data_IF_499245656869
#
_entry.id   IF_499245656869
#
_cell.length_a   1.000
_cell.length_b   1.000
_cell.length_c   1.000
_cell.angle_alpha   90.00
_cell.angle_beta   90.00
_cell.angle_gamma   90.00
#
_symmetry.space_group_name_H-M   'P 1'
#
loop_
_entity.id
_entity.type
_entity.pdbx_description
1 polymer ?
#
# COMPACT_ATOMS: atom_id res chain seq x y z
N UNK A 1 14.93 3.35 -22.31
CA UNK A 1 16.10 4.27 -21.93
C UNK A 1 15.84 4.17 -20.33
N UNK A 2 16.35 3.53 -19.74
CA UNK A 2 16.01 3.41 -18.45
C UNK A 2 17.40 4.73 -17.58
N UNK A 3 16.34 5.60 -17.29
CA UNK A 3 16.86 7.00 -16.22
C UNK A 3 17.53 6.53 -14.96
N UNK A 4 18.58 6.11 -14.50
CA UNK A 4 19.08 5.65 -13.36
C UNK A 4 19.42 6.77 -12.23
N UNK A 5 18.44 7.32 -11.61
CA UNK A 5 18.43 8.14 -11.06
C UNK A 5 19.59 7.90 -10.22
N UNK A 6 20.71 8.05 -9.97
CA UNK A 6 22.04 8.63 -8.68
C UNK A 6 21.68 8.68 -7.74
N UNK A 7 21.12 7.77 -7.05
CA UNK A 7 20.94 7.86 -5.07
C UNK A 7 22.57 7.95 -4.93
N UNK A 8 22.55 9.73 -4.25
CA UNK A 8 24.01 9.45 -3.34
C UNK A 8 24.13 8.61 -2.17
N UNK A 9 22.89 8.25 -1.65
CA UNK A 9 22.80 7.05 -0.51
C UNK A 9 22.76 6.00 -0.75
N UNK A 10 23.00 4.96 0.02
CA UNK A 10 22.95 3.30 -0.18
C UNK A 10 21.41 3.09 -0.04
N UNK A 11 20.90 2.41 -1.11
CA UNK A 11 19.06 2.06 -0.77
C UNK A 11 19.38 0.98 0.50
N UNK A 12 17.59 1.34 0.68
CA UNK A 12 16.81 0.12 2.12
C UNK A 12 16.58 -0.74 1.35
N UNK A 13 16.30 -0.88 0.35
CA UNK A 13 15.96 -2.19 -0.28
C UNK A 13 16.29 -1.61 -1.58
N UNK A 14 17.34 -3.34 -2.14
CA UNK A 14 17.47 -3.20 -3.65
C UNK A 14 17.50 -4.50 -4.40
N UNK A 15 16.60 -4.71 -4.74
CA UNK A 15 15.83 -5.67 -5.76
C UNK A 15 16.61 -5.98 -7.08
N UNK A 16 17.20 -6.75 -7.35
CA UNK A 16 17.69 -7.27 -8.86
C UNK A 16 17.31 -8.15 -9.22
N UNK A 17 16.46 -8.46 -10.83
CA UNK A 17 16.04 -9.43 -11.79
C UNK A 17 15.71 -10.28 -10.99
N UNK A 18 14.58 -10.12 -9.81
CA UNK A 18 13.65 -11.05 -8.88
C UNK A 18 12.92 -11.77 -9.74
N UNK A 19 12.80 -13.12 -9.82
CA UNK A 19 11.67 -13.95 -10.67
C UNK A 19 11.28 -15.23 -9.35
N UNK A 20 9.80 -14.24 -9.14
CA UNK A 20 8.84 -15.88 -8.13
C UNK A 20 7.93 -16.21 -8.71
N UNK A 21 7.56 -17.41 -8.57
CA UNK A 21 6.84 -18.79 -9.35
C UNK A 21 6.08 -19.36 -8.43
N UNK A 22 4.34 -19.81 -8.39
CA UNK A 22 3.72 -20.40 -7.89
C UNK A 22 3.71 -21.93 -8.61
N UNK A 23 4.37 -23.04 -8.25
CA UNK A 23 4.80 -24.02 -9.09
C UNK A 23 5.38 -23.72 -10.78
N UNK A 24 4.69 -23.95 -11.25
CA UNK A 24 5.62 -23.79 -13.38
C UNK A 24 4.99 -22.47 -13.30
N UNK A 25 4.13 -21.46 -12.72
CA UNK A 25 3.29 -20.77 -13.20
C UNK A 25 4.43 -18.96 -12.81
N UNK A 26 4.84 -18.08 -13.48
CA UNK A 26 5.58 -16.86 -13.12
C UNK A 26 4.52 -16.02 -12.47
N UNK A 27 5.11 -15.46 -11.12
CA UNK A 27 4.02 -14.58 -10.44
C UNK A 27 4.96 -13.13 -10.68
N UNK A 28 5.91 -13.39 -10.92
CA UNK A 28 7.17 -11.68 -10.97
C UNK A 28 8.10 -12.47 -12.10
N UNK A 29 8.58 -12.07 -12.54
CA UNK A 29 9.56 -11.69 -13.79
C UNK A 29 10.24 -10.84 -14.06
N UNK A 30 11.62 -10.67 -13.57
CA UNK A 30 12.80 -9.66 -13.80
C UNK A 30 12.48 -8.55 -13.06
N UNK A 31 11.65 -8.54 -12.08
CA UNK A 31 11.86 -7.42 -10.47
C UNK A 31 13.02 -6.63 -10.66
N UNK A 32 13.19 -5.56 -11.11
CA UNK A 32 14.46 -4.55 -10.42
C UNK A 32 13.75 -3.26 -9.64
N UNK A 33 14.27 -3.27 -8.17
CA UNK A 33 13.28 -2.03 -7.86
C UNK A 33 14.29 -1.24 -6.74
N UNK A 34 14.51 -0.11 -6.13
CA UNK A 34 14.67 0.56 -5.31
C UNK A 34 14.41 1.43 -4.47
N UNK A 35 13.90 1.31 -3.06
CA UNK A 35 13.76 1.73 -2.39
C UNK A 35 14.82 2.55 -1.19
N UNK A 36 14.59 3.97 -1.49
CA UNK A 36 15.29 4.90 -0.51
C UNK A 36 15.56 5.60 0.62
N UNK A 37 16.06 5.86 1.80
CA UNK A 37 15.43 6.57 2.98
C UNK A 37 14.77 7.51 2.38
N UNK A 38 13.33 7.95 3.23
CA UNK A 38 12.40 8.78 2.97
C UNK A 38 11.76 8.40 1.98
N UNK A 39 11.75 7.23 1.19
CA UNK A 39 10.35 7.17 0.03
C UNK A 39 9.11 7.11 0.21
N UNK A 40 8.39 7.53 -0.41
CA UNK A 40 6.35 6.93 -0.46
C UNK A 40 6.25 6.65 -1.99
N UNK A 41 6.43 5.42 -1.85
CA UNK A 41 6.13 4.37 -3.23
C UNK A 41 4.57 3.58 -3.28
N UNK A 42 3.88 3.92 -4.03
CA UNK A 42 2.92 3.18 -4.79
C UNK A 42 2.65 2.27 -5.82
N UNK A 43 3.06 0.93 -5.60
CA UNK A 43 2.97 0.05 -6.60
C UNK A 43 1.42 -0.56 -7.15
N UNK A 44 0.93 0.01 -8.18
CA UNK A 44 -0.02 0.01 -9.05
C UNK A 44 -0.10 -1.09 -9.83
N UNK A 45 -1.65 -1.39 -10.19
CA UNK A 45 -1.41 -2.82 -11.29
C UNK A 45 -2.97 -3.59 -11.24
N UNK A 46 -2.99 -4.08 -11.98
CA UNK A 46 -4.35 -5.36 -11.95
C UNK A 46 -4.17 -6.56 -10.97
N UNK A 47 -5.45 -6.92 -10.80
CA UNK A 47 -5.19 -8.20 -9.89
C UNK A 47 -4.61 -9.04 -10.53
N UNK A 48 -4.26 -9.53 -9.36
CA UNK A 48 -2.70 -10.71 -9.93
C UNK A 48 -1.71 -10.34 -10.58
N UNK A 49 -1.43 -8.90 -10.56
CA UNK A 49 -0.22 -9.02 -10.97
C UNK A 49 1.27 -9.11 -10.35
N UNK A 50 0.91 -9.65 -8.92
CA UNK A 50 1.90 -9.75 -8.00
C UNK A 50 2.66 -9.06 -7.12
N UNK A 51 1.76 -7.95 -6.76
CA UNK A 51 1.96 -6.54 -5.92
C UNK A 51 2.21 -7.39 -4.30
N UNK A 52 1.47 -8.11 -3.60
CA UNK A 52 1.40 -9.08 -2.59
C UNK A 52 2.89 -9.83 -2.51
N UNK A 53 2.94 -10.67 -3.69
CA UNK A 53 4.31 -11.38 -3.69
C UNK A 53 5.53 -10.64 -3.65
N UNK A 54 4.96 -9.23 -4.22
CA UNK A 54 6.73 -8.31 -4.56
C UNK A 54 6.74 -7.43 -2.94
N UNK A 55 5.91 -7.50 -1.89
CA UNK A 55 6.39 -6.84 -0.64
C UNK A 55 5.95 -7.55 0.02
N UNK A 56 6.06 -9.18 0.00
CA UNK A 56 6.52 -10.27 0.51
C UNK A 56 7.76 -11.15 0.53
N UNK A 57 7.99 -10.52 -0.95
CA UNK A 57 9.58 -11.01 -1.29
C UNK A 57 10.61 -10.00 -0.44
N UNK A 58 9.99 -8.67 -0.88
CA UNK A 58 10.51 -7.58 0.27
C UNK A 58 11.00 -8.00 1.43
N UNK A 59 9.73 -8.62 2.56
CA UNK A 59 9.80 -8.36 3.84
C UNK A 59 9.82 -9.62 3.87
N UNK A 60 11.05 -10.81 3.24
CA UNK A 60 11.52 -12.30 3.52
C UNK A 60 10.84 -13.17 3.81
N UNK A 61 9.78 -12.75 3.54
CA UNK A 61 8.03 -13.85 3.89
C UNK A 61 8.32 -14.94 2.74
N UNK A 62 8.73 -14.78 1.43
CA UNK A 62 8.73 -15.55 0.43
C UNK A 62 10.25 -15.59 -0.49
N UNK A 63 10.52 -16.80 -0.88
CA UNK A 63 12.05 -16.99 -1.24
C UNK A 63 12.33 -16.71 -2.59
N UNK A 64 13.08 -15.77 -2.99
CA UNK A 64 12.55 -15.90 -4.45
C UNK A 64 13.79 -17.02 -5.58
N UNK A 65 13.28 -17.64 -6.51
CA UNK A 65 13.57 -18.47 -7.29
C UNK A 65 15.20 -17.91 -8.29
N UNK A 66 14.69 -16.57 -8.41
CA UNK A 66 15.81 -15.68 -9.74
C UNK A 66 16.25 -14.83 -9.30
N UNK A 67 16.85 -13.83 -9.34
CA UNK A 67 17.48 -13.00 -8.88
C UNK A 67 18.06 -12.53 -7.17
N UNK A 68 17.98 -11.05 -6.37
CA UNK A 68 17.76 -11.17 -5.29
C UNK A 68 17.19 -9.88 -4.44
N UNK A 69 16.82 -10.04 -3.16
CA UNK A 69 16.39 -9.01 -2.45
C UNK A 69 17.79 -8.48 -1.53
N UNK A 70 18.00 -7.52 -1.08
CA UNK A 70 19.41 -6.86 -0.70
C UNK A 70 18.69 -6.00 0.16
N UNK A 71 18.69 -6.24 1.32
CA UNK A 71 17.97 -5.00 2.53
C UNK A 71 19.47 -4.59 2.93
N UNK A 72 19.51 -2.94 3.93
CA UNK A 72 20.00 -2.49 3.96
C UNK A 72 20.50 -3.50 5.45
N UNK A 73 21.90 -3.13 6.15
CA UNK A 73 22.05 -3.56 7.39
C UNK A 73 21.26 -3.04 8.92
N UNK A 74 20.78 -4.00 9.44
CA UNK A 74 19.88 -3.73 10.55
C UNK A 74 18.35 -2.94 10.07
N UNK A 75 18.15 -3.16 8.69
CA UNK A 75 17.18 -2.25 8.19
C UNK A 75 15.91 -3.24 9.07
N UNK A 76 14.90 -2.44 10.32
CA UNK A 76 13.63 -3.03 10.56
C UNK A 76 12.32 -2.87 9.64
N UNK A 77 12.30 -3.78 8.98
CA UNK A 77 11.04 -4.14 8.14
C UNK A 77 9.44 -4.19 9.08
N UNK A 78 8.45 -3.30 8.68
CA UNK A 78 7.12 -3.37 9.08
C UNK A 78 6.42 -4.05 8.11
N UNK A 79 5.61 -4.87 8.38
CA UNK A 79 4.21 -5.55 6.96
C UNK A 79 2.98 -5.55 8.15
N UNK A 80 2.17 -4.75 7.10
CA UNK A 80 1.10 -4.47 7.46
C UNK A 80 0.12 -5.19 5.84
N UNK A 81 -0.40 -6.44 6.19
CA UNK A 81 -1.10 -7.02 5.23
C UNK A 81 -2.95 -6.41 4.94
N UNK A 82 -3.13 -7.00 3.90
CA UNK A 82 -4.41 -6.87 3.71
C UNK A 82 -5.69 -7.27 4.63
N UNK A 83 -6.42 -6.19 5.13
CA UNK A 83 -7.48 -6.39 6.06
C UNK A 83 -7.98 -7.51 6.18
N UNK A 84 -8.71 -7.67 4.96
CA UNK A 84 -9.84 -8.76 4.67
C UNK A 84 -9.33 -9.80 4.53
N UNK A 85 -8.29 -10.33 4.34
CA UNK A 85 -7.30 -11.55 4.54
C UNK A 85 -7.29 -11.87 6.26
N UNK A 86 -7.85 -11.18 7.19
CA UNK A 86 -7.63 -11.69 8.73
C UNK A 86 -9.03 -12.20 9.00
N UNK A 87 -8.23 -13.05 10.02
CA UNK A 87 -9.41 -13.90 10.57
C UNK A 87 -10.03 -13.31 11.96
N UNK A 88 -10.63 -12.43 11.73
CA UNK A 88 -11.71 -11.93 12.67
C UNK A 88 -12.17 -12.06 13.97
N UNK A 89 -12.24 -13.53 13.74
CA UNK A 89 -12.80 -14.12 14.87
C UNK A 89 -11.64 -14.55 16.14
N UNK A 90 -10.59 -13.97 15.81
CA UNK A 90 -9.28 -14.31 17.09
C UNK A 90 -9.76 -13.54 18.06
N UNK A 91 -9.97 -13.86 19.74
CA UNK A 91 -10.87 -13.13 20.49
C UNK A 91 -9.41 -12.23 21.39
N UNK A 92 -9.32 -10.77 21.12
CA UNK A 92 -8.30 -10.31 20.86
C UNK A 92 -8.56 -8.76 21.31
N UNK A 93 -7.98 -7.94 22.15
CA UNK A 93 -8.34 -6.88 22.50
C UNK A 93 -6.87 -5.96 21.13
N UNK A 94 -7.71 -4.78 20.93
CA UNK A 94 -6.40 -3.81 20.56
C UNK A 94 -5.39 -3.64 20.51
N UNK A 95 -5.17 -3.83 22.70
CA UNK A 95 -4.14 -3.54 23.08
C UNK A 95 -3.02 -4.85 23.10
N UNK A 96 -4.09 -6.23 22.84
CA UNK A 96 -3.43 -7.34 22.98
C UNK A 96 -2.60 -7.63 21.39
N UNK A 97 -3.20 -7.21 20.31
CA UNK A 97 -3.18 -7.42 19.07
C UNK A 97 -1.86 -6.20 18.62
N UNK A 98 -1.65 -5.29 19.35
CA UNK A 98 -0.54 -4.12 19.04
C UNK A 98 0.82 -5.25 19.60
N UNK A 99 0.62 -5.28 20.92
CA UNK A 99 1.71 -6.36 21.75
C UNK A 99 2.15 -7.51 21.42
N UNK A 100 1.01 -8.24 20.42
CA UNK A 100 1.83 -9.36 19.75
C UNK A 100 3.07 -9.14 18.74
N UNK A 101 3.04 -7.67 18.27
CA UNK A 101 5.02 -7.26 17.97
C UNK A 101 6.17 -7.09 18.50
N UNK A 102 5.49 -6.88 19.94
CA UNK A 102 7.18 -7.13 20.65
C UNK A 102 7.92 -8.27 20.66
N UNK A 103 9.30 -7.59 20.37
CA UNK A 103 10.39 -8.24 20.41
C UNK A 103 11.05 -9.27 21.71
N UNK A 104 10.65 -8.66 22.25
CA UNK A 104 10.73 -9.63 23.84
C UNK A 104 9.86 -10.41 24.29
N UNK A 105 10.05 -11.84 24.11
CA UNK A 105 9.57 -13.00 24.24
C UNK A 105 10.19 -13.25 26.07
N UNK A 106 11.25 -12.52 26.50
CA UNK A 106 12.20 -12.79 27.45
C UNK A 106 10.92 -12.84 28.99
N UNK A 107 9.80 -12.11 29.17
CA UNK A 107 8.94 -12.20 30.33
C UNK A 107 7.52 -12.74 29.71
N UNK A 108 6.85 -13.30 30.49
CA UNK A 108 5.28 -13.53 30.23
C UNK A 108 4.63 -12.46 29.91
N UNK A 109 4.67 -11.45 30.81
CA UNK A 109 3.92 -9.86 31.15
C UNK A 109 4.36 -8.79 29.97
N UNK A 110 3.66 -8.22 29.69
CA UNK A 110 4.33 -6.49 29.14
C UNK A 110 4.97 -5.95 29.95
N UNK A 111 6.09 -5.52 29.53
CA UNK A 111 6.79 -4.53 30.80
C UNK A 111 6.21 -2.98 30.66
N UNK A 112 6.26 -2.44 31.72
CA UNK A 112 5.96 -1.01 31.87
C UNK A 112 6.16 0.09 30.82
N UNK A 113 7.70 -0.34 30.08
CA UNK A 113 8.03 0.25 29.10
C UNK A 113 7.14 -0.72 27.45
N UNK A 114 6.61 -1.42 27.62
CA UNK A 114 6.35 -2.02 26.04
C UNK A 114 4.93 -1.29 26.62
N UNK A 115 4.28 -1.18 27.66
CA UNK A 115 2.87 -0.79 27.87
C UNK A 115 2.28 1.17 27.56
N UNK A 116 3.61 1.55 27.54
CA UNK A 116 3.70 3.07 27.93
C UNK A 116 4.12 3.28 26.27
N UNK A 117 4.99 2.35 25.35
CA UNK A 117 4.94 2.05 23.97
C UNK A 117 3.98 2.27 23.06
N UNK A 118 3.01 1.36 23.57
CA UNK A 118 1.46 0.96 23.14
C UNK A 118 0.86 1.61 22.90
N UNK A 119 0.74 2.51 24.16
CA UNK A 119 -0.17 3.39 24.61
C UNK A 119 -0.05 5.02 23.68
N UNK A 120 1.58 5.17 23.41
CA UNK A 120 1.79 6.14 22.57
C UNK A 120 1.18 6.19 21.31
N UNK A 121 1.90 4.90 20.87
CA UNK A 121 1.85 4.41 19.54
C UNK A 121 0.09 4.45 18.96
N UNK A 122 -0.78 4.12 19.97
CA UNK A 122 -2.47 3.97 20.30
C UNK A 122 -2.67 5.49 19.89
N UNK A 123 -2.47 6.20 20.73
CA UNK A 123 -2.75 7.93 20.91
C UNK A 123 -2.43 8.64 19.42
N UNK A 124 -1.32 7.95 18.74
CA UNK A 124 -0.84 8.83 17.31
C UNK A 124 -1.76 8.56 16.66
N UNK A 125 -2.47 7.02 16.40
CA UNK A 125 -3.40 6.26 15.38
C UNK A 125 -4.86 6.40 15.63
N UNK A 126 -4.86 7.64 16.79
CA UNK A 126 -6.12 7.75 17.34
C UNK A 126 -7.03 7.08 17.59
N UNK A 127 -5.95 5.79 18.61
CA UNK A 127 -7.53 4.47 18.83
C UNK A 127 -6.83 4.31 20.10
N UNK A 128 -6.66 5.68 21.20
CA UNK A 128 -6.22 5.27 22.76
C UNK A 128 -7.66 4.97 23.46
N UNK A 129 -8.76 5.74 22.72
CA UNK A 129 -10.14 5.43 23.71
C UNK A 129 -10.51 3.90 23.28
N UNK A 130 -9.96 3.10 22.29
CA UNK A 130 -10.11 1.79 21.58
C UNK A 130 -9.62 0.74 22.22
N UNK A 131 -8.76 0.48 23.06
CA UNK A 131 -7.44 0.21 23.42
C UNK A 131 -7.30 -1.46 24.27
N UNK A 132 -8.93 -1.61 24.75
CA UNK A 132 -9.08 -2.45 25.73
C UNK A 132 -10.64 -3.44 24.75
N UNK A 133 -11.17 -2.50 23.89
CA UNK A 133 -12.09 -3.31 22.92
C UNK A 133 -11.54 -4.54 22.05
N UNK A 134 -12.45 -5.33 21.59
CA UNK A 134 -11.90 -6.68 21.20
C UNK A 134 -11.92 -6.11 19.71
N UNK A 135 -10.93 -6.45 18.89
CA UNK A 135 -10.70 -6.13 17.49
C UNK A 135 -11.92 -6.12 16.08
N UNK A 136 -12.55 -7.17 16.60
CA UNK A 136 -14.01 -7.66 15.67
C UNK A 136 -14.69 -6.85 16.00
N UNK A 137 -14.76 -5.52 16.62
CA UNK A 137 -15.93 -5.00 17.18
C UNK A 137 -15.46 -3.24 16.45
N UNK A 138 -14.28 -3.16 15.88
CA UNK A 138 -13.59 -2.21 15.18
C UNK A 138 -14.68 -2.06 13.80
N UNK A 139 -14.36 -0.96 13.23
CA UNK A 139 -14.77 -0.15 11.97
C UNK A 139 -13.37 -1.01 11.11
N UNK A 140 -13.86 -0.95 9.85
CA UNK A 140 -12.23 -1.40 8.76
C UNK A 140 -11.36 -0.34 8.65
N UNK A 141 -11.85 0.75 9.12
CA UNK A 141 -10.50 1.81 9.18
C UNK A 141 -10.00 1.59 10.61
N UNK A 142 -10.40 1.73 11.31
CA UNK A 142 -10.13 1.84 12.60
C UNK A 142 -8.85 0.02 13.04
N UNK A 143 -9.49 -1.02 12.05
CA UNK A 143 -8.70 -2.35 12.05
C UNK A 143 -7.35 -2.37 11.42
N UNK A 144 -7.52 -1.71 9.91
CA UNK A 144 -6.27 -0.68 9.59
C UNK A 144 -5.13 -0.16 10.36
N UNK A 145 -6.06 0.87 11.31
CA UNK A 145 -4.49 1.43 12.08
C UNK A 145 -4.23 0.42 13.15
N UNK A 146 -4.89 -0.06 13.91
CA UNK A 146 -4.65 -1.53 14.73
C UNK A 146 -3.62 -2.14 14.08
N UNK A 147 -3.72 -2.66 12.68
CA UNK A 147 -2.41 -3.26 11.67
C UNK A 147 -1.13 -2.60 11.79
N UNK A 148 -1.13 -1.13 11.54
CA UNK A 148 -0.43 -0.61 11.27
C UNK A 148 0.11 0.00 12.40
N UNK A 149 -0.28 0.14 13.75
CA UNK A 149 -0.05 0.40 14.78
C UNK A 149 0.87 -0.41 15.73
N UNK A 150 0.48 -2.00 15.43
CA UNK A 150 1.46 -3.13 15.55
C UNK A 150 2.48 -3.33 14.82
N UNK A 151 2.88 -2.84 13.59
CA UNK A 151 3.58 -2.55 12.52
C UNK A 151 4.53 -1.61 13.35
N UNK A 152 4.11 -0.52 13.81
CA UNK A 152 5.19 0.47 14.30
C UNK A 152 5.81 0.37 15.58
N UNK A 153 5.02 -0.55 16.51
CA UNK A 153 5.10 -0.67 17.89
C UNK A 153 7.27 -1.49 17.44
N UNK A 154 7.61 -1.83 16.57
CA UNK A 154 9.23 -2.21 16.71
C UNK A 154 9.98 -0.90 16.07
N UNK A 155 9.07 0.11 15.93
CA UNK A 155 9.65 1.18 14.96
C UNK A 155 10.85 0.88 13.81
N UNK A 156 9.82 0.64 12.79
CA UNK A 156 10.41 0.43 11.54
C UNK A 156 11.04 1.54 10.72
N UNK A 157 12.32 1.26 10.37
CA UNK A 157 12.71 1.95 8.96
C UNK A 157 11.84 2.30 7.60
N UNK A 158 11.23 1.07 7.54
CA UNK A 158 10.19 0.75 5.96
C UNK A 158 9.29 -0.02 6.49
N UNK A 159 8.20 0.83 6.26
CA UNK A 159 6.65 -0.05 6.38
C UNK A 159 6.57 -0.31 4.88
N UNK A 160 5.91 -1.79 4.99
CA UNK A 160 5.15 -2.55 3.81
C UNK A 160 3.74 -2.54 3.74
N UNK A 161 2.46 -1.89 2.83
CA UNK A 161 1.39 -1.95 3.45
C UNK A 161 0.53 -2.33 1.86
N UNK A 162 0.08 -3.70 2.41
CA UNK A 162 -0.55 -4.56 1.00
C UNK A 162 -2.04 -3.84 0.89
N UNK A 163 -2.64 -3.28 -0.13
CA UNK A 163 -3.94 -2.75 -0.07
C UNK A 163 -3.80 -1.88 1.27
N UNK A 164 -3.45 -0.92 1.27
CA UNK A 164 -4.23 -0.40 3.08
C UNK A 164 -5.12 0.32 2.70
N UNK A 165 -5.72 0.65 1.38
CA UNK A 165 -7.13 1.76 1.08
C UNK A 165 -7.90 0.67 0.77
N UNK A 166 -7.96 -0.39 0.63
CA UNK A 166 -9.09 -1.51 0.31
C UNK A 166 -10.16 -1.33 1.61
N UNK A 167 -11.80 -1.32 0.98
CA UNK A 167 -12.98 -1.72 1.70
C UNK A 167 -12.82 -0.09 2.76
N UNK A 168 -12.29 0.68 2.17
CA UNK A 168 -12.45 1.88 3.26
C UNK A 168 -13.39 3.11 2.49
N UNK A 169 -14.00 3.70 2.97
CA UNK A 169 -14.62 4.96 2.77
C UNK A 169 -13.59 5.95 1.76
N UNK A 170 -13.98 7.14 1.06
CA UNK A 170 -13.35 8.37 0.87
C UNK A 170 -12.89 9.09 1.98
N UNK A 171 -13.27 9.25 3.25
CA UNK A 171 -12.88 9.54 4.20
C UNK A 171 -11.50 9.49 5.02
N UNK A 172 -11.69 8.33 5.24
CA UNK A 172 -10.58 7.17 5.72
C UNK A 172 -9.70 7.26 4.67
N UNK A 173 -9.52 6.53 3.24
CA UNK A 173 -8.76 6.57 2.41
C UNK A 173 -7.77 8.53 2.81
N UNK A 174 -8.35 9.13 2.84
CA UNK A 174 -7.42 10.79 2.98
C UNK A 174 -6.73 10.86 4.14
N UNK A 175 -7.03 10.11 5.17
CA UNK A 175 -6.73 10.55 6.46
C UNK A 175 -5.82 9.46 6.67
N UNK A 176 -5.45 8.07 5.86
CA UNK A 176 -4.61 7.15 5.71
C UNK A 176 -3.59 7.80 4.85
N UNK A 177 -3.53 8.35 3.60
CA UNK A 177 -2.46 8.37 3.34
C UNK A 177 -2.23 9.79 3.69
N UNK A 178 -2.64 10.60 4.39
CA UNK A 178 -1.90 11.85 5.28
C UNK A 178 -0.99 11.25 6.45
N UNK A 179 -1.37 10.76 7.15
CA UNK A 179 -0.83 9.18 8.05
C UNK A 179 0.78 9.02 7.83
N UNK A 180 0.12 8.31 6.42
CA UNK A 180 1.66 8.16 5.43
C UNK A 180 2.67 8.93 5.47
N UNK A 181 2.00 10.12 4.88
CA UNK A 181 3.23 11.22 4.55
C UNK A 181 3.97 11.81 5.80
N UNK A 182 2.84 11.51 6.98
CA UNK A 182 3.51 12.17 8.01
C UNK A 182 4.65 11.01 8.86
N UNK A 183 4.06 10.20 8.82
CA UNK A 183 5.32 8.82 9.07
C UNK A 183 6.52 9.23 8.39
N UNK A 184 6.62 9.43 6.91
CA UNK A 184 7.66 9.57 5.78
C UNK A 184 8.62 10.72 6.47
N UNK A 185 7.10 12.26 6.67
CA UNK A 185 8.15 13.06 7.49
C UNK A 185 9.29 13.23 8.67
N UNK A 186 8.57 11.88 9.06
CA UNK A 186 9.65 11.67 10.57
C UNK A 186 10.87 10.79 9.94
N UNK A 187 10.78 10.71 8.70
CA UNK A 187 11.78 10.04 8.31
C UNK A 187 11.70 8.79 7.88
N UNK A 188 10.71 7.81 7.69
CA UNK A 188 10.00 6.35 7.86
C UNK A 188 10.27 5.95 6.18
N UNK A 189 10.26 5.48 5.84
CA UNK A 189 10.42 4.99 3.67
C UNK A 189 8.96 4.05 4.25
N UNK A 190 7.96 4.01 2.81
CA UNK A 190 6.98 3.55 3.16
C UNK A 190 6.75 2.90 1.67
N UNK A 191 6.46 1.78 1.40
CA UNK A 191 5.87 1.11 0.22
C UNK A 191 4.50 0.66 0.52
N UNK A 192 4.00 0.71 -0.69
CA UNK A 192 2.20 0.31 -0.46
C UNK A 192 1.88 0.39 -1.87
N UNK A 193 0.92 -0.87 -1.86
CA UNK A 193 0.09 -1.57 -3.28
C UNK A 193 -1.23 -1.42 -2.85
N UNK A 194 -1.63 -0.78 -4.20
CA UNK A 194 -3.22 -0.25 -4.27
C UNK A 194 -4.06 -0.51 -5.47
N UNK A 195 -5.26 -0.58 -5.90
CA UNK A 195 -5.88 -0.87 -7.50
C UNK A 195 -6.29 0.64 -7.39
N UNK A 196 -6.40 1.46 -6.85
CA UNK A 196 -6.76 3.11 -6.40
C UNK A 196 -5.93 4.17 -6.87
N UNK A 197 -6.17 4.41 -8.42
CA UNK A 197 -5.43 5.13 -9.02
C UNK A 197 -5.20 6.65 -8.87
N UNK A 198 -6.93 6.80 -8.79
CA UNK A 198 -7.52 8.28 -8.60
C UNK A 198 -6.58 8.55 -7.11
N UNK A 199 -6.87 7.78 -6.32
CA UNK A 199 -6.29 7.64 -4.41
C UNK A 199 -4.94 8.23 -4.61
N UNK A 200 -4.20 7.64 -5.53
CA UNK A 200 -2.43 7.49 -5.42
C UNK A 200 -1.76 8.61 -6.28
N UNK A 201 -2.54 8.74 -7.11
CA UNK A 201 -2.62 10.51 -8.33
C UNK A 201 -2.03 11.33 -7.34
N UNK A 202 -3.11 11.82 -6.19
CA UNK A 202 -2.83 13.16 -5.52
C UNK A 202 -1.99 13.04 -4.83
N UNK A 203 -1.44 11.85 -3.76
CA UNK A 203 -0.90 11.64 -2.79
C UNK A 203 0.35 11.23 -2.48
N UNK A 204 0.18 10.17 -3.82
CA UNK A 204 1.95 9.93 -3.82
C UNK A 204 3.10 10.07 -5.12
N UNK A 205 4.11 10.81 -4.24
CA UNK A 205 5.30 11.49 -5.23
C UNK A 205 5.65 10.17 -6.45
N UNK A 206 5.73 8.82 -5.73
CA UNK A 206 6.10 7.46 -6.91
C UNK A 206 5.58 6.72 -6.74
N UNK A 207 5.15 6.71 -8.01
CA UNK A 207 4.94 5.01 -8.54
C UNK A 207 5.61 4.03 -8.82
N UNK A 208 5.52 2.63 -9.02
CA UNK A 208 5.77 2.17 -9.91
C UNK A 208 4.63 1.28 -10.01
N UNK A 209 4.00 0.97 -11.63
CA UNK A 209 3.82 0.56 -12.44
C UNK A 209 3.66 -1.19 -12.54
N UNK A 210 3.05 -2.20 -12.46
CA UNK A 210 2.88 -3.89 -11.69
C UNK A 210 2.73 -4.18 -12.62
N UNK A 211 2.68 -5.74 -13.83
CA UNK A 211 2.28 -6.21 -14.00
C UNK A 211 3.23 -7.05 -13.99
N UNK A 212 3.29 -8.33 -13.93
CA UNK A 212 4.49 -9.79 -13.36
C UNK A 212 5.68 -9.06 -13.48
N UNK A 213 5.44 -7.93 -14.61
CA UNK A 213 7.48 -7.18 -14.07
C UNK A 213 7.10 -5.37 -14.04
N UNK A 214 7.84 -5.08 -13.66
CA UNK A 214 7.82 -3.39 -14.09
C UNK A 214 7.64 -2.36 -14.96
N UNK A 215 6.22 -2.27 -15.57
CA UNK A 215 6.15 -1.53 -16.86
C UNK A 215 7.06 0.29 -16.50
N UNK A 216 6.75 0.42 -15.38
CA UNK A 216 7.72 1.91 -15.24
C UNK A 216 7.31 1.85 -13.83
N UNK A 217 8.68 2.91 -13.64
CA UNK A 217 8.89 3.63 -11.81
C UNK A 217 9.13 4.78 -12.33
N UNK A 218 8.98 5.43 -10.96
CA UNK A 218 9.21 6.93 -11.11
C UNK A 218 8.29 8.27 -10.37
N UNK A 219 8.48 9.03 -10.92
CA UNK A 219 7.71 10.49 -10.61
C UNK A 219 6.11 10.11 -11.06
N UNK A 220 5.57 10.05 -10.02
CA UNK A 220 3.71 9.98 -10.36
C UNK A 220 3.19 10.61 -11.66
N UNK A 221 3.48 11.80 -12.00
CA UNK A 221 3.41 13.18 -12.92
C UNK A 221 3.80 12.05 -13.98
N UNK A 222 5.09 11.71 -13.98
CA UNK A 222 5.69 10.80 -15.14
C UNK A 222 5.49 9.65 -15.80
N UNK A 223 4.68 8.60 -14.63
CA UNK A 223 4.61 7.53 -14.51
C UNK A 223 2.70 7.41 -15.23
N UNK A 224 2.11 8.12 -14.36
CA UNK A 224 0.37 8.04 -14.99
C UNK A 224 0.06 8.57 -16.38
N UNK A 225 0.68 7.80 -17.70
CA UNK A 225 0.38 8.46 -18.87
C UNK A 225 -0.57 7.43 -19.15
N UNK A 226 -1.56 7.54 -20.52
CA UNK A 226 -2.28 6.61 -20.98
C UNK A 226 -1.28 5.58 -21.17
N UNK A 227 -0.17 5.27 -22.04
CA UNK A 227 0.40 4.59 -22.92
C UNK A 227 0.82 3.70 -21.72
N UNK A 228 1.09 4.09 -20.30
CA UNK A 228 2.14 3.21 -19.33
C UNK A 228 0.37 2.57 -18.86
N UNK A 229 -0.55 3.02 -18.70
CA UNK A 229 -1.75 2.40 -18.03
C UNK A 229 -2.39 1.34 -18.96
N UNK A 230 -2.17 1.42 -20.29
CA UNK A 230 -2.79 0.58 -21.25
C UNK A 230 -1.65 -0.85 -21.33
N UNK A 231 -0.44 -0.39 -21.11
CA UNK A 231 0.77 -1.73 -21.10
C UNK A 231 0.27 -2.39 -19.44
N UNK A 232 0.03 -1.38 -18.12
CA UNK A 232 -0.01 -2.02 -17.09
C UNK A 232 -1.24 -3.15 -16.81
N UNK A 233 -2.50 -2.46 -17.47
CA UNK A 233 -3.60 -3.08 -17.56
C UNK A 233 -4.06 -3.73 -18.03
N UNK A 234 -3.85 -3.36 -19.38
CA UNK A 234 -4.69 -3.81 -20.96
C UNK A 234 -5.29 -3.40 -21.35
N UNK A 235 -6.02 -2.44 -21.02
CA UNK A 235 -7.36 -1.55 -21.17
C UNK A 235 -6.65 -0.13 -21.47
N UNK A 236 -7.51 0.75 -22.61
CA UNK A 236 -7.36 1.98 -22.62
C UNK A 236 -7.84 3.20 -21.59
N UNK A 237 -7.32 3.85 -21.24
CA UNK A 237 -7.35 4.59 -19.77
C UNK A 237 -7.00 6.67 -20.23
N UNK A 238 -7.90 6.95 -20.13
CA UNK A 238 -7.91 8.42 -19.95
C UNK A 238 -6.91 8.85 -19.06
N UNK A 239 -6.07 9.58 -19.18
CA UNK A 239 -5.58 10.69 -17.72
C UNK A 239 -6.15 12.04 -18.14
N UNK A 240 -7.35 12.71 -17.19
CA UNK A 240 -7.51 14.12 -17.43
C UNK A 240 -7.09 15.28 -16.54
N UNK A 241 -6.71 16.24 -16.86
CA UNK A 241 -5.96 17.18 -15.98
C UNK A 241 -6.92 17.99 -15.22
N UNK A 242 -7.43 18.76 -14.42
CA UNK A 242 -8.60 19.52 -13.48
C UNK A 242 -8.00 20.03 -12.39
N UNK A 243 -8.13 21.29 -12.12
CA UNK A 243 -7.25 21.66 -10.90
C UNK A 243 -6.23 21.59 -10.72
N UNK A 244 -5.59 21.42 -11.07
CA UNK A 244 -3.71 20.73 -10.94
C UNK A 244 -3.70 18.71 -10.04
N UNK A 245 -5.04 18.24 -10.34
CA UNK A 245 -5.54 17.17 -10.27
C UNK A 245 -5.74 16.11 -11.72
N UNK A 246 -4.95 14.92 -11.20
CA UNK A 246 -5.25 13.90 -12.21
C UNK A 246 -6.13 12.94 -11.91
N UNK A 247 -6.95 12.59 -12.84
CA UNK A 247 -8.39 11.83 -12.46
C UNK A 247 -7.86 10.69 -14.09
N UNK A 248 -7.83 9.60 -13.76
CA UNK A 248 -7.96 8.35 -14.34
C UNK A 248 -9.14 8.04 -14.83
N UNK A 249 -9.56 7.91 -16.28
CA UNK A 249 -11.14 7.24 -16.38
C UNK A 249 -11.08 6.00 -17.34
N UNK A 250 -12.36 5.48 -17.26
CA UNK A 250 -11.88 4.18 -18.43
C UNK A 250 -12.17 4.91 -19.68
N UNK A 251 -11.18 4.34 -20.95
CA UNK A 251 -12.20 5.03 -22.00
C UNK A 251 -13.58 4.23 -22.47
N UNK A 252 -14.43 5.04 -23.01
CA UNK A 252 -15.77 4.46 -23.67
C UNK A 252 -15.10 3.60 -24.68
N UNK A 253 -14.09 3.68 -25.55
CA UNK A 253 -14.26 2.61 -26.39
C UNK A 253 -13.97 1.01 -26.46
N UNK A 254 -14.08 1.11 -25.46
CA UNK A 254 -14.33 -0.70 -25.12
C UNK A 254 -15.92 -0.95 -24.77
N UNK A 255 -16.81 -0.13 -24.84
CA UNK A 255 -18.13 -0.18 -24.04
C UNK A 255 -18.69 -1.44 -25.04
N UNK A 256 -19.03 -2.72 -25.28
CA UNK A 256 -20.02 -3.34 -26.17
C UNK A 256 -20.99 -2.54 -27.03
N UNK A 257 -21.31 -2.52 -27.98
CA UNK A 257 -22.43 -2.07 -29.17
C UNK A 257 -23.80 -2.62 -28.52
N UNK A 258 -24.17 -1.96 -27.31
CA UNK A 258 -25.38 -2.59 -26.78
C UNK A 258 -25.82 -1.34 -25.48
N UNK A 259 -25.19 -0.89 -24.66
CA UNK A 259 -25.40 -0.35 -24.20
C UNK A 259 -25.30 1.75 -24.09
N UNK A 260 -26.54 2.02 -25.60
CA UNK A 260 -26.56 3.34 -25.24
C UNK A 260 -27.69 3.64 -24.30
N UNK A 261 -27.57 3.94 -23.23
CA UNK A 261 -28.76 4.00 -21.79
C UNK A 261 -28.26 5.57 -22.27
N UNK A 262 -29.75 5.62 -22.61
CA UNK A 262 -30.45 7.26 -23.00
C UNK A 262 -30.48 7.49 -21.50
N UNK A 263 -29.62 8.37 -20.91
CA UNK A 263 -30.20 8.72 -19.43
C UNK A 263 -30.99 10.16 -20.03
N UNK A 264 -32.67 9.76 -19.34
CA UNK A 264 -33.32 10.94 -19.47
C UNK A 264 -33.36 12.02 -18.59
N UNK A 265 -33.58 12.68 -18.93
CA UNK A 265 -32.87 14.23 -17.68
C UNK A 265 -34.48 14.05 -16.99
N UNK A 266 -34.01 13.53 -15.34
CA UNK A 266 -35.28 13.82 -14.68
C UNK A 266 -35.34 15.11 -14.18
N UNK A 267 -35.79 16.46 -15.21
CA UNK A 267 -36.48 17.68 -14.66
C UNK A 267 -37.87 17.86 -15.38
N UNK A 268 -38.69 18.34 -14.67
CA UNK A 268 -39.90 19.20 -14.87
C UNK A 268 -41.20 18.91 -14.54
N UNK A 269 -41.98 18.07 -13.57
CA UNK A 269 -43.01 18.87 -13.57
C UNK A 269 -43.24 19.05 -11.89
N UNK A 270 -43.13 20.33 -11.37
CA UNK A 270 -43.85 21.07 -10.76
C UNK A 270 -44.34 22.51 -10.99
N UNK A 271 -45.02 23.02 -11.82
CA UNK A 271 -45.82 24.08 -11.87
C UNK A 271 -47.38 23.49 -12.78
N UNK A 272 -48.51 23.04 -11.39
CA UNK A 272 -49.72 23.78 -11.65
C UNK A 272 -50.10 23.35 -10.27
#
# INVERSE_FOLDING_TARGET
VTGLQTFTQQPLVDVVDLGVSSGSQPILEHISLQVAPGDLIGIVGPSGAGKTTLLRAIAGTIRPQAGSVRLSPDLRVGYVPQVETVNWNFPTTVNECVLMARTSRRFAWPTKVEKALVASVLARLELDGLADRHIRELSGGQQQRVFIARALLRSPDLLLLDEPTSGVDVALRHELLHLLAELRSDGMSVVLTTHDLNGVATHLPTLACLNRTIIACGETSSVLTPEILELTYGASMEVLEHGGMRLIVDSPEHTHPGFAHSVRPLVEENQR
#
